data_IF_320940208865
#
_entry.id   IF_320940208865
#
_cell.length_a   1.000
_cell.length_b   1.000
_cell.length_c   1.000
_cell.angle_alpha   90.00
_cell.angle_beta   90.00
_cell.angle_gamma   90.00
#
_symmetry.space_group_name_H-M   'P 1'
#
loop_
_entity.id
_entity.type
_entity.pdbx_description
1 polymer ?
#
# COMPACT_ATOMS: atom_id res chain seq x y z
N UNK A 1 4.85 -2.98 1.98
CA UNK A 1 3.71 -2.54 2.46
C UNK A 1 3.27 -1.41 1.80
N UNK A 2 1.73 -1.61 0.64
CA UNK A 2 1.58 -1.04 -0.29
C UNK A 2 0.13 -0.06 0.63
N UNK A 3 -0.04 1.46 -0.11
CA UNK A 3 -1.38 1.65 0.08
C UNK A 3 -2.02 1.88 -1.30
N UNK A 4 -3.38 2.14 -1.31
CA UNK A 4 -4.08 2.58 -2.51
C UNK A 4 -4.73 3.21 -2.05
N UNK A 5 -5.02 4.79 -2.28
CA UNK A 5 -5.76 5.52 -2.12
C UNK A 5 -5.91 6.63 -3.66
N UNK A 6 -7.27 6.31 -3.91
CA UNK A 6 -8.18 7.00 -4.58
C UNK A 6 -9.30 8.36 -4.16
N UNK A 7 -9.33 9.51 -4.87
CA UNK A 7 -10.54 9.94 -4.91
C UNK A 7 -11.14 10.43 -6.03
N UNK A 8 -12.20 10.26 -6.29
CA UNK A 8 -12.73 10.74 -7.76
C UNK A 8 -13.82 11.06 -7.45
N UNK A 9 -14.06 12.65 -8.58
CA UNK A 9 -15.01 13.40 -8.45
C UNK A 9 -16.18 12.40 -8.58
N UNK A 10 -17.55 13.31 -8.41
CA UNK A 10 -18.92 12.64 -8.10
C UNK A 10 -19.53 12.78 -9.33
N UNK A 11 -20.31 11.14 -9.96
CA UNK A 11 -20.93 11.07 -11.31
C UNK A 11 -21.78 12.26 -11.39
N UNK A 12 -22.05 12.71 -12.49
CA UNK A 12 -22.60 13.46 -12.86
C UNK A 12 -24.17 13.52 -13.30
N UNK A 13 -25.14 14.14 -13.27
CA UNK A 13 -26.58 13.70 -13.13
C UNK A 13 -27.71 15.27 -13.79
N UNK A 14 -28.34 14.78 -14.07
CA UNK A 14 -29.59 15.90 -15.08
C UNK A 14 -30.81 16.30 -13.69
N UNK A 15 -30.86 17.37 -13.12
CA UNK A 15 -32.37 17.94 -12.66
C UNK A 15 -33.66 17.14 -13.40
N UNK A 16 -34.42 16.35 -12.88
CA UNK A 16 -35.46 15.69 -14.35
C UNK A 16 -36.47 16.02 -13.41
N UNK A 17 -37.58 16.28 -14.10
CA UNK A 17 -39.28 15.80 -13.52
C UNK A 17 -39.51 14.13 -13.80
N UNK A 18 -40.03 13.72 -12.36
CA UNK A 18 -40.22 12.57 -12.01
C UNK A 18 -41.52 11.70 -12.97
N UNK A 19 -42.01 12.58 -14.19
CA UNK A 19 -43.05 11.75 -14.74
C UNK A 19 -42.71 12.27 -16.17
N UNK A 20 -43.19 11.64 -17.18
CA UNK A 20 -43.05 12.50 -18.50
C UNK A 20 -43.83 13.20 -18.84
N UNK A 21 -43.63 14.42 -18.87
CA UNK A 21 -43.96 15.40 -19.41
C UNK A 21 -44.50 16.20 -20.77
N UNK A 22 -43.51 15.58 -21.56
CA UNK A 22 -43.38 15.69 -22.94
C UNK A 22 -44.82 15.03 -23.78
N UNK A 23 -44.97 13.46 -23.32
CA UNK A 23 -45.73 12.54 -24.20
C UNK A 23 -44.40 11.46 -24.87
N UNK A 24 -43.64 11.46 -24.97
CA UNK A 24 -42.69 10.19 -25.56
C UNK A 24 -42.32 8.95 -25.24
N UNK A 25 -43.06 8.79 -23.51
CA UNK A 25 -43.12 7.66 -23.31
C UNK A 25 -41.67 7.28 -22.44
N UNK A 26 -41.04 8.43 -22.50
CA UNK A 26 -39.66 8.46 -21.40
C UNK A 26 -39.74 9.38 -20.15
N UNK A 27 -39.46 8.56 -18.84
CA UNK A 27 -38.91 9.47 -17.95
C UNK A 27 -38.17 10.25 -17.25
N UNK A 28 -37.57 10.97 -18.65
CA UNK A 28 -36.42 11.62 -18.97
C UNK A 28 -36.26 13.27 -19.05
N UNK A 29 -37.71 14.04 -18.73
CA UNK A 29 -37.83 15.00 -19.03
C UNK A 29 -37.11 15.89 -17.82
N UNK A 30 -36.40 17.16 -18.27
CA UNK A 30 -35.37 17.67 -17.60
C UNK A 30 -35.88 19.14 -16.83
N UNK A 31 -35.85 19.23 -15.82
CA UNK A 31 -36.80 20.03 -14.73
C UNK A 31 -36.27 20.91 -15.37
N UNK A 32 -37.50 22.48 -15.09
CA UNK A 32 -36.94 24.00 -15.16
C UNK A 32 -36.91 24.32 -14.11
N UNK A 33 -35.54 24.94 -13.51
CA UNK A 33 -35.03 25.20 -12.18
C UNK A 33 -35.87 26.17 -11.44
N UNK A 34 -36.56 26.83 -10.53
CA UNK A 34 -37.55 27.78 -10.47
C UNK A 34 -36.68 29.02 -9.82
N UNK A 35 -36.23 29.76 -10.43
CA UNK A 35 -36.07 30.61 -9.29
C UNK A 35 -36.97 31.36 -8.15
N UNK A 36 -36.33 30.69 -6.72
CA UNK A 36 -37.41 30.89 -5.79
C UNK A 36 -37.76 32.66 -5.29
N UNK A 37 -37.32 34.04 -5.99
CA UNK A 37 -37.22 35.50 -6.27
C UNK A 37 -38.83 35.74 -7.10
N UNK A 38 -38.81 35.14 -7.91
CA UNK A 38 -39.81 35.24 -9.61
C UNK A 38 -40.64 34.13 -9.74
N UNK A 39 -40.74 32.56 -8.75
CA UNK A 39 -41.59 31.54 -9.40
C UNK A 39 -43.04 32.15 -8.66
N UNK A 40 -43.71 31.57 -9.71
CA UNK A 40 -45.43 32.46 -9.79
C UNK A 40 -46.05 31.74 -8.58
N UNK A 41 -45.85 30.31 -8.41
CA UNK A 41 -46.08 29.62 -7.65
C UNK A 41 -45.64 29.71 -5.85
N UNK A 42 -46.42 30.32 -4.85
CA UNK A 42 -45.77 30.21 -3.84
C UNK A 42 -44.98 29.35 -3.17
N UNK A 43 -45.66 27.72 -3.36
CA UNK A 43 -45.18 26.56 -2.41
C UNK A 43 -44.08 26.34 -3.72
N UNK A 44 -43.69 26.48 -4.51
CA UNK A 44 -42.29 26.35 -5.12
C UNK A 44 -41.37 26.78 -4.99
N UNK A 45 -41.70 28.38 -4.62
CA UNK A 45 -40.56 29.22 -4.21
C UNK A 45 -40.27 29.00 -2.76
N UNK A 46 -40.82 28.27 -2.18
CA UNK A 46 -40.89 27.85 -0.72
C UNK A 46 -40.08 27.29 -1.09
N UNK A 47 -40.70 26.18 -1.10
CA UNK A 47 -39.91 24.51 -1.48
C UNK A 47 -38.50 24.69 -2.46
N UNK A 48 -38.29 25.73 -3.02
CA UNK A 48 -36.64 25.87 -3.08
C UNK A 48 -35.74 26.85 -2.81
N UNK A 49 -36.47 27.39 -1.59
CA UNK A 49 -35.65 28.26 -0.43
C UNK A 49 -35.29 26.93 0.06
N UNK A 50 -35.99 26.26 0.99
CA UNK A 50 -35.80 25.47 1.64
C UNK A 50 -34.87 24.50 1.18
N UNK A 51 -34.76 23.80 -0.44
CA UNK A 51 -34.01 23.31 -0.36
C UNK A 51 -32.36 23.77 -0.88
N UNK A 52 -32.26 25.16 -1.13
CA UNK A 52 -31.25 25.54 -1.79
C UNK A 52 -30.30 26.04 -0.24
N UNK A 53 -31.37 26.06 1.07
CA UNK A 53 -30.77 26.10 2.35
C UNK A 53 -30.20 24.59 3.20
N UNK A 54 -30.82 23.50 2.48
CA UNK A 54 -30.19 21.94 3.33
C UNK A 54 -29.44 21.51 2.46
N UNK A 55 -29.16 21.79 0.47
CA UNK A 55 -28.82 20.85 0.17
C UNK A 55 -27.01 21.24 0.00
N UNK A 56 -26.22 20.08 -0.47
CA UNK A 56 -24.94 20.00 -0.40
C UNK A 56 -24.37 20.93 -1.10
N UNK A 57 -23.14 21.85 -0.79
CA UNK A 57 -23.02 23.20 -1.81
C UNK A 57 -22.85 22.61 -3.41
N UNK A 58 -22.31 21.52 -3.93
CA UNK A 58 -21.66 20.93 -5.11
C UNK A 58 -23.22 21.23 -5.82
N UNK A 59 -24.24 20.82 -5.21
CA UNK A 59 -25.67 20.39 -5.32
C UNK A 59 -26.53 22.01 -5.57
N UNK A 60 -26.69 22.77 -4.56
CA UNK A 60 -26.74 24.39 -4.71
C UNK A 60 -25.89 24.87 -5.52
N UNK A 61 -24.82 25.03 -5.22
CA UNK A 61 -24.38 25.47 -6.63
C UNK A 61 -24.58 25.07 -7.93
N UNK A 62 -24.95 23.66 -8.00
CA UNK A 62 -25.79 23.78 -9.64
C UNK A 62 -27.18 24.17 -9.58
N UNK A 63 -27.91 23.86 -8.99
CA UNK A 63 -29.08 24.49 -9.00
C UNK A 63 -29.13 26.23 -8.92
N UNK A 64 -28.10 27.57 -8.70
CA UNK A 64 -28.02 28.27 -8.08
C UNK A 64 -27.61 28.53 -10.01
N UNK A 65 -26.46 28.35 -10.31
CA UNK A 65 -26.52 28.60 -11.86
C UNK A 65 -27.43 28.35 -13.02
N UNK A 66 -28.31 27.28 -12.28
CA UNK A 66 -29.99 27.44 -13.49
C UNK A 66 -30.96 27.77 -13.34
N UNK A 67 -30.73 28.41 -11.81
CA UNK A 67 -32.24 29.29 -12.16
C UNK A 67 -32.89 30.29 -12.96
N UNK A 68 -33.87 30.05 -13.49
CA UNK A 68 -34.77 30.71 -14.26
C UNK A 68 -34.44 30.03 -15.63
N UNK A 69 -34.18 28.84 -15.87
CA UNK A 69 -33.48 27.96 -16.99
C UNK A 69 -33.82 26.22 -16.80
N UNK A 70 -34.00 25.61 -18.13
CA UNK A 70 -34.17 24.28 -18.24
C UNK A 70 -33.05 23.57 -18.18
N UNK A 71 -32.98 22.89 -16.94
CA UNK A 71 -31.64 22.26 -16.36
C UNK A 71 -30.86 21.80 -17.74
N UNK A 72 -29.37 21.67 -17.74
CA UNK A 72 -28.81 20.97 -18.46
C UNK A 72 -28.72 19.61 -17.76
N UNK A 73 -28.15 18.74 -19.28
CA UNK A 73 -27.75 17.81 -18.84
C UNK A 73 -26.74 17.58 -18.36
N UNK A 74 -26.37 16.56 -17.17
CA UNK A 74 -25.45 16.34 -16.54
C UNK A 74 -24.39 17.26 -15.75
N UNK A 75 -25.45 18.33 -15.81
CA UNK A 75 -25.31 19.86 -15.10
C UNK A 75 -24.76 19.64 -13.92
N UNK A 76 -25.07 18.98 -12.73
CA UNK A 76 -25.03 18.42 -11.63
C UNK A 76 -23.73 17.66 -10.99
N UNK A 77 -23.54 17.29 -10.00
CA UNK A 77 -22.75 16.11 -9.76
C UNK A 77 -22.96 15.59 -8.31
N UNK A 78 -22.80 14.56 -8.17
CA UNK A 78 -23.10 14.45 -7.13
C UNK A 78 -21.76 14.49 -5.87
N UNK A 79 -21.28 13.37 -5.01
CA UNK A 79 -20.32 14.29 -3.74
C UNK A 79 -19.14 13.06 -4.15
N UNK A 80 -18.37 13.74 -4.08
CA UNK A 80 -17.31 13.42 -4.04
C UNK A 80 -16.58 11.52 -3.28
N UNK A 81 -16.37 10.31 -4.18
CA UNK A 81 -16.02 9.10 -3.85
C UNK A 81 -14.82 8.88 -3.33
N UNK A 82 -14.31 8.94 -2.23
CA UNK A 82 -12.90 8.66 -1.91
C UNK A 82 -12.83 6.64 -1.87
N UNK A 83 -11.93 6.20 -1.87
CA UNK A 83 -11.50 5.03 -1.26
C UNK A 83 -10.27 5.06 -1.07
N UNK A 84 -9.98 4.12 -0.26
CA UNK A 84 -8.99 3.22 0.12
C UNK A 84 -8.66 2.44 0.52
N UNK A 85 -7.67 1.12 0.17
CA UNK A 85 -7.25 0.25 0.11
C UNK A 85 -5.44 -0.50 0.64
N UNK A 86 -5.74 -1.01 1.68
CA UNK A 86 -4.13 -1.77 1.80
C UNK A 86 -3.57 -3.57 1.64
N UNK A 87 -2.35 -2.95 0.86
CA UNK A 87 -1.81 -4.57 0.35
C UNK A 87 -0.55 -4.65 1.43
N UNK A 88 -0.50 -5.83 2.30
CA UNK A 88 0.91 -5.96 3.32
C UNK A 88 1.26 -7.69 2.67
N UNK A 89 2.66 -7.49 2.26
CA UNK A 89 3.07 -9.13 1.75
C UNK A 89 4.62 -9.06 3.25
N UNK A 90 4.41 -10.27 3.14
CA UNK A 90 5.32 -10.53 4.16
C UNK A 90 5.80 -12.10 4.05
N UNK A 91 7.31 -12.06 4.45
CA UNK A 91 7.98 -12.96 4.16
C UNK A 91 8.06 -13.45 5.72
N UNK A 92 7.27 -14.70 6.24
CA UNK A 92 7.35 -15.28 8.00
C UNK A 92 8.83 -16.13 7.42
N UNK A 93 10.17 -15.96 8.62
CA UNK A 93 11.39 -16.55 8.93
C UNK A 93 11.17 -17.29 10.35
N UNK A 94 10.34 -17.76 10.63
CA UNK A 94 9.87 -18.27 12.13
C UNK A 94 9.60 -19.96 12.20
N UNK A 95 9.01 -20.12 10.74
CA UNK A 95 8.69 -21.51 10.72
C UNK A 95 9.55 -22.11 10.43
N UNK A 96 10.75 -22.22 10.57
CA UNK A 96 12.04 -22.83 9.57
C UNK A 96 11.53 -22.51 7.77
N UNK A 97 10.75 -22.14 7.41
CA UNK A 97 10.51 -22.56 6.02
C UNK A 97 11.73 -21.43 4.86
N UNK A 98 12.70 -20.40 5.41
CA UNK A 98 13.46 -19.85 4.54
C UNK A 98 13.30 -19.19 3.85
N UNK A 99 11.91 -18.42 4.42
CA UNK A 99 11.12 -17.25 3.62
C UNK A 99 10.63 -17.54 2.21
N UNK A 100 10.08 -19.12 2.16
CA UNK A 100 9.65 -19.77 1.51
C UNK A 100 8.25 -19.77 0.88
N UNK A 101 7.72 -19.06 2.18
CA UNK A 101 6.26 -18.88 2.19
C UNK A 101 6.04 -17.20 2.17
N UNK A 102 4.93 -16.76 1.15
CA UNK A 102 4.51 -15.46 1.07
C UNK A 102 3.48 -15.37 1.62
N UNK A 103 2.94 -14.27 2.93
CA UNK A 103 1.67 -14.07 3.25
C UNK A 103 1.50 -12.76 2.55
N UNK A 104 0.28 -12.63 2.03
CA UNK A 104 -0.46 -11.20 1.48
C UNK A 104 -1.82 -11.14 2.40
N UNK A 105 -1.73 -10.11 2.68
CA UNK A 105 -2.96 -9.60 3.41
C UNK A 105 -3.29 -8.20 2.42
N UNK A 106 -4.76 -8.06 1.66
CA UNK A 106 -5.14 -7.24 0.84
C UNK A 106 -6.59 -7.01 1.75
N UNK A 107 -6.88 -5.79 1.58
CA UNK A 107 -8.49 -5.08 1.51
C UNK A 107 -9.49 -4.70 0.61
N UNK A 108 -10.57 -4.69 0.33
CA UNK A 108 -11.04 -4.36 -0.70
C UNK A 108 -12.63 -3.17 0.09
N UNK A 109 -12.59 -2.11 -0.35
CA UNK A 109 -13.45 -1.08 0.36
C UNK A 109 -13.21 -0.99 1.78
N UNK A 110 -12.08 -0.78 2.07
CA UNK A 110 -11.42 -0.60 3.79
C UNK A 110 -12.54 0.78 4.18
N UNK A 111 -12.67 1.97 3.44
CA UNK A 111 -13.36 3.18 4.08
C UNK A 111 -14.95 2.58 4.76
N UNK A 112 -15.49 1.83 3.83
CA UNK A 112 -16.81 1.37 3.76
C UNK A 112 -16.59 0.20 5.70
N UNK A 113 -15.46 -0.16 5.88
CA UNK A 113 -15.34 -1.03 6.54
C UNK A 113 -15.36 0.04 8.14
N UNK A 114 -14.17 1.32 7.90
CA UNK A 114 -14.20 1.78 8.61
C UNK A 114 -15.30 3.05 9.20
N UNK A 115 -16.00 2.97 8.38
CA UNK A 115 -17.15 4.21 8.46
C UNK A 115 -18.43 3.06 9.12
N UNK A 116 -18.68 1.82 8.70
CA UNK A 116 -19.06 0.58 9.67
C UNK A 116 -18.69 0.59 11.34
N UNK A 117 -17.38 0.57 11.17
CA UNK A 117 -16.13 0.48 13.12
C UNK A 117 -16.98 1.87 13.58
N UNK A 118 -16.54 3.01 13.06
CA UNK A 118 -16.77 4.03 14.08
C UNK A 118 -18.38 4.48 13.95
N UNK A 119 -18.73 4.62 12.85
CA UNK A 119 -20.51 4.99 13.26
C UNK A 119 -21.64 4.03 13.56
N UNK A 120 -21.07 2.97 13.16
CA UNK A 120 -22.38 1.90 13.51
C UNK A 120 -22.94 1.59 12.03
N UNK A 121 -24.16 0.28 11.79
CA UNK A 121 -24.54 0.20 10.81
C UNK A 121 -26.34 1.15 11.20
N UNK A 122 -26.52 1.82 12.32
CA UNK A 122 -27.70 2.81 12.03
C UNK A 122 -27.55 4.02 11.28
N UNK A 123 -25.81 4.58 11.48
CA UNK A 123 -25.54 5.78 11.22
C UNK A 123 -24.25 5.97 10.12
N UNK A 124 -24.41 4.65 9.24
CA UNK A 124 -23.40 5.27 8.51
C UNK A 124 -23.21 6.50 7.55
N UNK A 125 -22.08 6.69 7.46
CA UNK A 125 -21.69 8.76 6.64
C UNK A 125 -21.39 8.09 4.90
N UNK A 126 -21.61 6.93 4.47
CA UNK A 126 -21.51 6.23 3.48
C UNK A 126 -19.98 6.05 2.41
N UNK A 127 -19.21 6.14 3.76
CA UNK A 127 -17.76 6.08 2.92
C UNK A 127 -17.60 4.85 2.24
N UNK A 128 -16.80 4.78 0.96
CA UNK A 128 -17.18 3.77 0.28
C UNK A 128 -17.70 3.02 -0.36
N UNK A 129 -18.94 3.81 -0.64
CA UNK A 129 -20.34 3.48 -1.15
C UNK A 129 -20.20 4.22 -2.30
N UNK A 130 -20.39 3.83 -3.58
CA UNK A 130 -21.38 4.52 -4.92
C UNK A 130 -22.22 5.42 -4.71
N UNK A 131 -22.50 6.44 -4.06
CA UNK A 131 -24.40 6.43 -4.06
C UNK A 131 -24.16 7.17 -5.30
N UNK A 132 -25.91 7.42 -5.77
CA UNK A 132 -26.31 7.76 -6.64
C UNK A 132 -27.24 8.81 -6.44
N UNK A 133 -27.01 10.12 -6.84
CA UNK A 133 -28.04 11.48 -5.94
C UNK A 133 -29.61 10.86 -7.00
N UNK A 134 -30.56 11.75 -6.04
CA UNK A 134 -31.55 11.22 -6.22
C UNK A 134 -31.77 12.57 -7.37
N UNK A 135 -31.96 12.60 -9.01
CA UNK A 135 -31.67 13.31 -9.53
C UNK A 135 -33.21 13.71 -10.02
N UNK A 136 -34.80 13.44 -9.44
CA UNK A 136 -35.64 13.94 -9.49
C UNK A 136 -35.74 15.12 -8.72
N UNK A 137 -35.90 16.65 -9.54
CA UNK A 137 -35.87 17.58 -8.89
C UNK A 137 -37.66 18.35 -8.78
N UNK A 138 -38.49 17.56 -9.36
CA UNK A 138 -39.99 18.28 -9.41
C UNK A 138 -40.83 17.14 -9.43
N UNK A 139 -41.72 16.86 -8.93
CA UNK A 139 -43.04 16.05 -9.24
C UNK A 139 -43.80 16.91 -9.58
N UNK A 140 -44.94 16.41 -10.25
CA UNK A 140 -46.01 17.25 -11.11
C UNK A 140 -47.34 16.28 -10.42
N UNK A 141 -47.57 17.16 -9.92
CA UNK A 141 -49.16 17.65 -8.96
C UNK A 141 -50.27 17.52 -9.33
N UNK A 142 -50.06 17.55 -11.07
CA UNK A 142 -51.71 17.92 -11.74
C UNK A 142 -51.74 19.06 -12.82
N UNK A 143 -52.66 19.08 -14.10
CA UNK A 143 -52.07 19.68 -14.88
C UNK A 143 -53.64 20.37 -14.59
N UNK A 144 -53.49 21.99 -14.97
CA UNK A 144 -54.60 22.88 -15.45
C UNK A 144 -54.80 23.41 -16.61
N UNK A 145 -55.43 22.78 -17.30
CA UNK A 145 -55.80 22.72 -18.44
C UNK A 145 -56.48 24.02 -18.79
N UNK A 146 -56.74 25.12 -18.21
CA UNK A 146 -57.21 26.48 -18.29
C UNK A 146 -56.11 27.38 -18.74
N UNK A 147 -54.75 27.18 -17.59
CA UNK A 147 -53.90 27.91 -17.77
C UNK A 147 -52.91 27.23 -18.74
N UNK A 148 -53.41 25.92 -18.95
CA UNK A 148 -52.18 25.08 -20.36
C UNK A 148 -50.67 24.76 -19.20
N UNK A 149 -51.05 24.83 -18.24
CA UNK A 149 -49.70 24.69 -17.27
C UNK A 149 -49.54 23.42 -16.00
N UNK A 150 -48.50 22.84 -15.84
CA UNK A 150 -48.03 21.63 -14.97
C UNK A 150 -48.20 22.51 -13.42
N UNK A 151 -49.28 22.34 -12.53
CA UNK A 151 -48.25 22.47 -11.34
C UNK A 151 -47.10 21.51 -10.91
N UNK A 152 -46.69 22.27 -9.89
CA UNK A 152 -45.11 21.44 -9.63
C UNK A 152 -45.09 21.18 -7.93
N UNK A 153 -44.54 20.48 -7.67
CA UNK A 153 -43.73 20.03 -6.36
C UNK A 153 -42.25 19.81 -6.09
N UNK A 154 -41.42 20.77 -5.59
CA UNK A 154 -39.91 20.59 -5.47
C UNK A 154 -39.60 19.25 -4.31
N UNK A 155 -38.65 18.63 -5.36
CA UNK A 155 -38.18 17.35 -3.79
C UNK A 155 -37.32 18.05 -2.86
N UNK A 156 -37.45 18.28 -1.52
CA UNK A 156 -36.50 18.43 -1.01
C UNK A 156 -35.34 17.59 -0.15
N UNK A 157 -35.52 16.90 -0.95
CA UNK A 157 -34.12 15.72 -1.03
C UNK A 157 -33.15 15.43 -2.01
N UNK A 158 -33.43 16.08 -3.44
CA UNK A 158 -32.55 16.16 -4.72
C UNK A 158 -31.49 16.49 -4.31
N UNK A 159 -30.86 15.88 -4.79
CA UNK A 159 -29.08 15.73 -5.03
C UNK A 159 -28.94 14.79 -3.85
N UNK A 160 -29.77 14.30 -3.24
CA UNK A 160 -29.57 13.30 -1.13
C UNK A 160 -29.38 12.19 -2.06
N UNK A 161 -27.81 11.58 -1.37
CA UNK A 161 -27.44 9.93 -1.72
C UNK A 161 -28.29 9.72 -0.62
N UNK A 162 -29.18 8.53 -0.93
CA UNK A 162 -29.49 7.16 -0.03
C UNK A 162 -28.37 6.72 0.13
N UNK A 163 -27.92 6.70 1.63
CA UNK A 163 -27.30 5.70 2.12
C UNK A 163 -28.22 4.30 1.95
N UNK A 164 -27.59 3.13 1.08
CA UNK A 164 -27.89 2.27 1.65
C UNK A 164 -29.47 1.71 0.98
N UNK A 165 -30.42 2.35 0.65
CA UNK A 165 -31.15 1.60 -0.12
C UNK A 165 -31.54 1.42 -1.35
N UNK A 166 -30.33 1.47 -2.28
CA UNK A 166 -30.47 1.45 -3.96
C UNK A 166 -29.82 -0.35 -4.38
N UNK A 167 -29.98 -1.13 -3.48
CA UNK A 167 -29.32 -2.55 -3.96
C UNK A 167 -28.03 -2.85 -3.78
N UNK A 168 -27.24 -1.83 -4.19
CA UNK A 168 -25.91 -2.08 -4.22
C UNK A 168 -25.22 -1.49 -2.74
N UNK A 169 -24.65 -2.76 -2.56
CA UNK A 169 -24.03 -2.76 -1.26
C UNK A 169 -22.74 -3.42 -1.76
N UNK A 170 -21.45 -2.48 -1.46
CA UNK A 170 -19.64 -2.66 -1.65
C UNK A 170 -19.57 -3.27 -0.48
N UNK A 171 -18.97 -4.54 0.10
CA UNK A 171 -18.90 -5.08 1.34
C UNK A 171 -17.75 -4.31 1.60
N UNK A 172 -16.79 -4.84 2.75
CA UNK A 172 -15.47 -4.63 3.32
C UNK A 172 -15.46 -6.02 3.14
N UNK A 173 -13.79 -6.38 2.38
CA UNK A 173 -13.41 -8.01 2.57
C UNK A 173 -11.90 -7.66 2.89
N UNK A 174 -11.67 -8.68 3.52
CA UNK A 174 -9.66 -8.95 3.78
C UNK A 174 -9.94 -10.42 3.07
N UNK A 175 -8.84 -10.17 2.09
CA UNK A 175 -8.28 -11.50 1.22
C UNK A 175 -7.12 -11.56 1.86
N UNK A 176 -6.78 -13.47 2.54
CA UNK A 176 -4.96 -13.38 2.83
C UNK A 176 -5.28 -14.49 1.42
N UNK A 177 -3.76 -14.32 1.08
CA UNK A 177 -3.01 -15.31 0.12
C UNK A 177 -2.11 -15.62 0.84
N UNK A 178 -1.55 -17.44 0.22
CA UNK A 178 -0.26 -17.82 0.94
C UNK A 178 0.19 -18.61 -0.42
N UNK A 179 1.70 -17.87 -0.33
CA UNK A 179 1.89 -18.77 -1.57
C UNK A 179 3.27 -19.15 -1.15
N UNK A 180 3.32 -20.45 -1.22
CA UNK A 180 4.57 -22.01 -1.14
C UNK A 180 5.68 -21.89 -2.32
N UNK A 181 6.95 -22.04 -2.08
CA UNK A 181 7.65 -22.44 -3.07
C UNK A 181 8.15 -23.61 -2.72
N UNK A 182 8.35 -24.64 -3.33
CA UNK A 182 8.12 -25.88 -3.52
C UNK A 182 9.45 -26.32 -4.07
N UNK A 183 10.09 -27.04 -2.95
CA UNK A 183 11.57 -27.19 -4.61
C UNK A 183 12.80 -26.89 -4.09
N UNK A 184 14.13 -27.48 -4.67
CA UNK A 184 15.34 -26.78 -4.08
C UNK A 184 15.45 -25.00 -4.65
N UNK A 185 15.52 -24.09 -3.30
CA UNK A 185 15.56 -22.59 -3.46
C UNK A 185 16.63 -22.63 -4.35
N UNK A 186 17.02 -22.58 -5.79
CA UNK A 186 18.81 -21.93 -6.30
C UNK A 186 19.14 -20.82 -5.39
N UNK A 187 20.72 -21.04 -5.39
CA UNK A 187 21.29 -20.24 -4.55
C UNK A 187 21.42 -18.94 -5.49
N UNK A 188 21.34 -17.28 -4.61
CA UNK A 188 21.28 -16.30 -5.16
C UNK A 188 22.39 -16.16 -6.15
N UNK A 189 21.87 -15.01 -7.83
CA UNK A 189 23.15 -15.26 -8.85
C UNK A 189 24.56 -14.74 -7.83
N UNK A 190 24.26 -14.14 -6.79
CA UNK A 190 26.23 -13.53 -5.96
C UNK A 190 26.62 -14.97 -5.61
N UNK A 191 25.63 -15.82 -4.74
CA UNK A 191 26.36 -16.73 -4.14
C UNK A 191 26.83 -17.80 -5.91
N UNK A 192 26.14 -17.56 -6.72
CA UNK A 192 26.22 -18.64 -7.36
C UNK A 192 27.72 -17.97 -8.42
N UNK A 193 27.90 -16.53 -8.21
CA UNK A 193 29.35 -16.48 -8.68
C UNK A 193 30.20 -16.25 -7.95
N UNK A 194 29.98 -16.32 -6.72
CA UNK A 194 31.08 -16.79 -5.71
C UNK A 194 31.66 -18.34 -6.07
N UNK A 195 30.31 -19.20 -5.91
CA UNK A 195 30.72 -20.88 -6.33
C UNK A 195 31.21 -21.10 -7.38
N UNK A 196 31.58 -20.04 -8.11
CA UNK A 196 32.12 -20.34 -9.84
C UNK A 196 30.54 -20.72 -11.02
N UNK A 197 30.39 -19.90 -11.58
CA UNK A 197 29.83 -20.13 -12.39
C UNK A 197 30.07 -20.35 -13.69
N UNK A 198 29.99 -22.15 -13.96
CA UNK A 198 30.71 -22.43 -15.42
C UNK A 198 30.62 -21.67 -16.51
N UNK A 199 31.54 -20.58 -17.07
CA UNK A 199 31.67 -19.84 -18.51
C UNK A 199 31.61 -21.28 -18.91
N UNK A 200 30.52 -21.14 -20.04
CA UNK A 200 30.76 -22.79 -21.16
C UNK A 200 30.09 -23.86 -20.64
N UNK A 201 29.37 -24.61 -21.28
CA UNK A 201 28.81 -25.99 -21.41
C UNK A 201 30.27 -26.52 -21.35
N UNK A 202 31.06 -27.21 -20.73
CA UNK A 202 31.78 -28.49 -20.95
C UNK A 202 32.77 -28.76 -20.03
N UNK A 203 33.38 -27.99 -19.29
CA UNK A 203 34.18 -28.34 -18.29
C UNK A 203 33.33 -28.24 -16.94
N UNK A 204 33.60 -29.77 -16.05
CA UNK A 204 33.26 -30.22 -14.81
C UNK A 204 33.41 -29.21 -13.97
N UNK A 205 32.52 -29.01 -13.16
CA UNK A 205 32.35 -27.83 -11.88
C UNK A 205 32.90 -28.63 -11.06
N UNK A 206 34.17 -28.17 -10.43
CA UNK A 206 35.20 -28.28 -9.27
C UNK A 206 35.18 -27.39 -8.14
N UNK A 207 35.30 -27.76 -6.90
CA UNK A 207 35.35 -26.67 -6.17
C UNK A 207 36.57 -25.83 -6.90
N UNK A 208 36.98 -24.52 -6.51
CA UNK A 208 37.99 -23.57 -7.22
C UNK A 208 38.97 -23.85 -5.72
N UNK A 209 40.34 -24.05 -6.13
CA UNK A 209 41.28 -24.06 -4.42
C UNK A 209 41.08 -23.44 -3.70
N UNK A 210 40.43 -21.84 -4.75
CA UNK A 210 40.46 -20.38 -2.98
C UNK A 210 38.78 -20.72 -3.08
N UNK A 211 37.92 -21.42 -2.98
CA UNK A 211 36.37 -21.48 -2.58
C UNK A 211 36.46 -21.68 -1.15
N UNK A 212 37.22 -21.97 0.17
CA UNK A 212 37.27 -21.69 1.31
C UNK A 212 37.37 -20.42 1.87
N UNK A 213 38.72 -19.99 0.45
CA UNK A 213 39.20 -17.95 1.00
C UNK A 213 37.93 -17.31 -0.03
N UNK A 214 37.25 -17.53 -0.41
CA UNK A 214 36.40 -16.58 -0.81
C UNK A 214 35.30 -16.78 -0.12
N UNK A 215 34.55 -17.96 0.65
CA UNK A 215 33.48 -18.08 1.73
C UNK A 215 34.01 -17.31 3.08
N UNK A 216 35.35 -17.80 3.52
CA UNK A 216 35.79 -16.65 4.31
C UNK A 216 36.11 -15.00 4.01
N UNK A 217 35.57 -14.17 2.85
CA UNK A 217 35.67 -12.89 2.66
C UNK A 217 33.98 -12.81 2.63
N UNK A 218 32.93 -14.06 2.95
CA UNK A 218 31.81 -13.39 3.72
C UNK A 218 31.47 -13.17 5.33
N UNK A 219 32.76 -13.32 5.19
CA UNK A 219 32.64 -13.33 7.07
C UNK A 219 33.62 -12.10 7.20
N UNK A 220 34.17 -11.27 6.40
CA UNK A 220 34.97 -10.39 6.82
C UNK A 220 34.52 -9.27 7.99
N UNK A 221 35.36 -8.63 9.10
CA UNK A 221 35.23 -8.32 9.89
C UNK A 221 34.79 -6.93 9.46
N UNK A 222 33.83 -6.54 9.99
CA UNK A 222 33.42 -4.84 9.49
C UNK A 222 33.61 -3.33 10.68
N UNK A 223 34.24 -4.23 11.89
CA UNK A 223 34.47 -3.58 12.56
C UNK A 223 35.92 -2.48 12.43
N UNK A 224 37.23 -3.12 12.15
CA UNK A 224 37.95 -2.45 11.33
C UNK A 224 37.64 -1.11 10.17
N UNK A 225 36.88 -1.50 9.84
CA UNK A 225 36.18 0.19 8.67
C UNK A 225 35.44 0.61 9.33
N UNK A 226 34.44 0.56 10.62
CA UNK A 226 34.45 1.58 11.46
C UNK A 226 35.37 2.33 12.34
N UNK A 227 36.66 1.74 12.70
CA UNK A 227 38.00 2.32 13.05
C UNK A 227 38.56 3.20 12.39
N UNK A 228 38.50 2.55 10.75
CA UNK A 228 38.53 3.30 10.05
C UNK A 228 38.30 5.15 10.01
N UNK A 229 37.25 5.26 10.45
CA UNK A 229 36.00 6.50 10.81
C UNK A 229 36.66 7.35 11.66
N UNK A 230 37.78 6.71 12.46
CA UNK A 230 37.99 7.08 14.06
C UNK A 230 37.89 9.18 14.22
N UNK A 231 38.56 9.73 13.58
CA UNK A 231 38.97 11.09 12.85
C UNK A 231 37.70 11.78 12.66
N UNK A 232 37.23 11.08 11.88
CA UNK A 232 35.81 11.92 11.13
C UNK A 232 34.47 11.66 11.85
N UNK A 233 34.27 10.92 12.86
CA UNK A 233 33.51 10.45 13.69
C UNK A 233 33.80 11.26 14.91
N UNK A 234 35.11 11.52 14.99
CA UNK A 234 35.85 11.67 16.67
C UNK A 234 35.41 11.18 17.72
N UNK A 235 35.93 10.12 17.49
CA UNK A 235 35.88 8.36 18.39
C UNK A 235 36.65 9.13 19.88
N UNK A 236 35.73 9.23 20.51
CA UNK A 236 36.91 9.44 22.07
C UNK A 236 37.77 7.35 22.43
N UNK A 237 38.90 7.83 23.06
CA UNK A 237 39.87 6.71 23.20
C UNK A 237 39.48 5.68 23.89
N UNK A 238 37.86 5.51 24.67
CA UNK A 238 37.02 4.86 25.21
C UNK A 238 36.32 3.88 24.74
N UNK A 239 35.68 4.91 23.45
CA UNK A 239 34.78 4.20 22.27
C UNK A 239 36.32 3.23 21.44
N UNK A 240 37.07 3.59 21.16
CA UNK A 240 38.10 2.87 20.02
C UNK A 240 38.15 1.97 20.75
N UNK A 241 38.77 2.06 22.43
CA UNK A 241 39.17 0.74 23.07
C UNK A 241 37.97 -0.49 22.76
N UNK A 242 36.75 0.19 23.10
CA UNK A 242 36.08 -0.54 22.87
C UNK A 242 35.48 -1.59 21.54
N UNK A 243 35.54 -0.68 20.42
CA UNK A 243 34.97 -1.04 19.61
C UNK A 243 36.62 -2.66 18.95
N UNK A 244 37.56 -1.93 19.41
CA UNK A 244 38.85 -2.77 18.85
C UNK A 244 38.56 -4.40 19.74
N UNK A 245 37.65 -4.25 20.94
CA UNK A 245 37.48 -5.95 21.95
C UNK A 245 36.49 -5.88 21.13
N UNK A 246 35.20 -5.37 20.49
CA UNK A 246 34.19 -6.15 19.63
C UNK A 246 35.13 -6.55 18.49
N UNK A 247 36.07 -6.09 17.86
CA UNK A 247 36.41 -6.59 16.72
C UNK A 247 37.24 -8.12 16.77
N UNK A 248 38.50 -7.83 18.04
CA UNK A 248 39.31 -8.67 18.26
C UNK A 248 38.25 -9.96 19.07
N UNK A 249 36.89 -9.74 19.34
CA UNK A 249 35.84 -11.00 19.68
C UNK A 249 35.18 -11.55 18.12
N UNK A 250 34.89 -10.78 17.40
CA UNK A 250 34.28 -11.13 16.27
C UNK A 250 35.09 -12.08 15.96
N UNK A 251 36.95 -11.53 15.30
CA UNK A 251 37.63 -12.23 14.32
C UNK A 251 38.00 -13.74 15.09
N UNK A 252 37.89 -13.62 16.75
CA UNK A 252 38.17 -14.73 17.23
C UNK A 252 36.63 -16.09 17.12
N UNK A 253 35.19 -15.57 17.31
CA UNK A 253 34.15 -16.03 16.82
C UNK A 253 33.82 -16.39 15.43
N UNK A 254 34.72 -15.52 14.44
CA UNK A 254 34.33 -16.09 12.86
C UNK A 254 35.70 -16.89 12.59
N UNK A 255 36.80 -16.72 13.29
CA UNK A 255 38.13 -18.56 12.99
C UNK A 255 37.66 -19.53 13.56
N UNK A 256 36.91 -19.90 14.02
CA UNK A 256 35.80 -21.23 14.30
C UNK A 256 35.48 -21.75 13.35
N UNK A 257 34.19 -20.66 12.88
CA UNK A 257 33.53 -21.01 11.71
C UNK A 257 34.18 -21.20 10.11
N UNK A 258 35.43 -20.00 9.70
CA UNK A 258 36.21 -20.48 9.02
C UNK A 258 36.92 -21.66 9.04
N UNK A 259 37.96 -21.94 10.01
CA UNK A 259 38.60 -22.88 10.06
C UNK A 259 37.54 -24.60 10.21
N UNK A 260 36.55 -24.37 10.30
CA UNK A 260 35.26 -25.77 10.34
C UNK A 260 34.81 -25.56 8.62
N UNK A 261 34.43 -23.99 8.06
CA UNK A 261 34.48 -24.04 6.80
C UNK A 261 35.73 -24.64 5.55
N UNK A 262 37.09 -24.23 6.17
CA UNK A 262 38.08 -24.84 5.43
C UNK A 262 37.74 -26.37 5.49
N UNK A 263 38.03 -26.64 7.17
CA UNK A 263 37.81 -28.55 7.00
C UNK A 263 37.00 -29.28 6.31
N UNK A 264 35.87 -28.50 6.15
CA UNK A 264 34.76 -28.90 5.35
C UNK A 264 34.61 -29.02 3.85
N UNK A 265 35.03 -28.17 3.49
CA UNK A 265 35.88 -28.12 1.68
C UNK A 265 36.57 -28.86 1.49
N UNK A 266 37.65 -29.39 2.46
CA UNK A 266 38.97 -30.14 1.75
C UNK A 266 37.99 -31.71 2.30
N UNK A 267 37.15 -31.74 2.82
CA UNK A 267 36.84 -32.94 3.26
C UNK A 267 35.84 -33.38 1.82
N UNK A 268 35.22 -32.35 1.25
CA UNK A 268 33.90 -32.47 0.13
C UNK A 268 35.14 -32.72 -1.07
N UNK A 269 36.57 -33.02 -1.28
CA UNK A 269 37.06 -33.18 -2.45
C UNK A 269 37.22 -32.48 -3.35
N UNK A 270 38.37 -32.38 -4.63
CA UNK A 270 38.45 -31.29 -5.48
C UNK A 270 37.42 -31.23 -6.89
N UNK A 271 36.93 -32.41 -6.83
CA UNK A 271 35.54 -32.67 -7.73
C UNK A 271 34.41 -32.82 -7.29
N UNK A 272 34.08 -32.62 -6.09
CA UNK A 272 32.67 -31.88 -5.66
C UNK A 272 31.82 -30.81 -6.25
N UNK A 273 30.73 -30.70 -6.10
CA UNK A 273 29.67 -30.04 -6.72
C UNK A 273 29.51 -28.61 -6.16
N UNK A 274 30.34 -27.39 -6.41
CA UNK A 274 30.39 -26.51 -5.26
C UNK A 274 28.77 -26.33 -5.38
N UNK A 275 27.61 -26.05 -5.36
CA UNK A 275 26.19 -26.49 -4.87
C UNK A 275 26.31 -27.50 -3.83
N UNK A 276 26.26 -28.84 -3.90
CA UNK A 276 25.77 -29.55 -2.38
C UNK A 276 27.02 -29.39 -1.97
N UNK A 277 28.49 -28.88 -2.19
CA UNK A 277 29.34 -28.58 -1.06
C UNK A 277 28.61 -26.90 -0.16
N UNK A 278 28.06 -26.10 -0.90
CA UNK A 278 27.55 -24.61 -0.37
C UNK A 278 26.20 -24.79 0.60
N UNK A 279 25.41 -25.89 0.76
CA UNK A 279 24.21 -26.58 0.93
C UNK A 279 24.48 -26.81 2.31
N UNK A 280 25.75 -27.74 2.12
CA UNK A 280 26.01 -28.20 3.66
C UNK A 280 26.59 -27.32 4.62
N UNK A 281 27.31 -26.44 4.00
CA UNK A 281 28.10 -25.33 4.77
C UNK A 281 27.17 -23.97 4.98
N UNK A 282 26.08 -24.27 4.53
CA UNK A 282 24.82 -22.98 4.89
C UNK A 282 24.71 -22.63 5.79
N UNK A 283 24.01 -23.65 7.14
CA UNK A 283 24.33 -23.78 8.05
C UNK A 283 25.58 -23.00 9.08
N UNK A 284 26.62 -23.02 8.92
CA UNK A 284 27.88 -22.51 9.21
C UNK A 284 28.31 -21.50 9.05
N UNK A 285 27.93 -21.10 7.78
CA UNK A 285 27.67 -19.66 6.86
C UNK A 285 26.46 -18.78 7.86
N UNK A 286 25.70 -19.28 7.85
CA UNK A 286 24.45 -18.42 8.66
C UNK A 286 24.90 -18.23 10.41
N UNK A 287 25.86 -19.36 11.05
CA UNK A 287 26.44 -19.24 12.40
C UNK A 287 27.16 -17.79 11.74
N UNK A 288 28.33 -17.62 11.49
CA UNK A 288 28.89 -16.75 10.65
C UNK A 288 28.64 -15.22 10.57
N UNK A 289 27.56 -14.94 10.07
CA UNK A 289 26.51 -13.77 9.72
C UNK A 289 25.57 -13.59 11.08
N UNK A 290 25.42 -14.08 11.99
CA UNK A 290 24.88 -13.61 13.25
C UNK A 290 25.64 -13.32 14.16
N UNK A 291 27.46 -13.81 14.55
CA UNK A 291 28.29 -13.11 15.00
C UNK A 291 28.52 -11.52 14.16
N UNK A 292 28.63 -11.36 13.12
CA UNK A 292 28.79 -10.23 12.62
C UNK A 292 27.59 -9.24 12.60
N UNK A 293 26.27 -9.56 12.91
CA UNK A 293 25.21 -8.88 13.32
C UNK A 293 25.16 -8.35 14.27
N UNK A 294 25.44 -9.32 15.67
CA UNK A 294 25.81 -8.64 16.93
C UNK A 294 26.66 -7.82 17.11
N UNK A 295 28.13 -8.45 16.76
CA UNK A 295 29.06 -7.31 16.88
C UNK A 295 28.96 -5.78 16.03
N UNK A 296 28.23 -5.92 15.16
CA UNK A 296 27.51 -4.65 14.42
C UNK A 296 26.46 -3.74 15.49
N UNK A 297 25.51 -5.08 16.06
CA UNK A 297 25.04 -4.01 17.38
C UNK A 297 25.29 -3.77 18.32
N UNK A 298 26.58 -4.42 19.08
CA UNK A 298 27.03 -3.97 19.68
C UNK A 298 28.13 -2.39 19.88
N UNK A 299 28.82 -2.86 18.42
CA UNK A 299 29.07 -1.38 17.65
C UNK A 299 28.59 -0.25 18.18
N UNK A 300 26.87 0.00 17.58
CA UNK A 300 26.26 0.59 17.55
C UNK A 300 25.66 0.97 19.10
N UNK A 301 25.61 0.31 20.12
CA UNK A 301 25.60 0.76 20.97
C UNK A 301 26.88 1.67 21.77
N UNK A 302 28.11 1.37 21.23
CA UNK A 302 29.63 2.11 21.56
C UNK A 302 28.88 3.44 21.20
N UNK A 303 28.57 3.44 20.05
CA UNK A 303 28.26 4.56 19.35
C UNK A 303 27.35 5.65 19.50
N UNK A 304 27.49 7.29 19.62
CA UNK A 304 26.04 7.80 19.32
C UNK A 304 25.23 7.39 18.20
N UNK A 305 24.06 8.18 18.32
CA UNK A 305 23.15 7.93 17.36
C UNK A 305 23.80 9.19 16.01
N UNK A 306 24.07 10.26 16.23
CA UNK A 306 24.97 10.88 14.98
C UNK A 306 26.35 10.33 14.76
N UNK A 307 26.83 9.97 15.24
CA UNK A 307 28.00 9.07 14.90
C UNK A 307 27.80 7.91 14.02
N UNK A 308 26.69 7.23 14.37
CA UNK A 308 26.25 5.78 13.73
C UNK A 308 25.58 6.07 12.24
N UNK A 309 25.09 7.33 12.28
CA UNK A 309 24.59 7.89 10.97
C UNK A 309 24.99 8.45 10.16
N UNK A 310 26.62 8.63 10.41
CA UNK A 310 27.54 9.09 9.41
C UNK A 310 28.52 7.89 8.65
N UNK A 311 28.23 6.88 9.34
CA UNK A 311 29.36 5.46 8.97
C UNK A 311 28.30 5.49 7.12
N UNK A 312 29.21 5.22 6.13
CA UNK A 312 28.39 4.67 5.14
C UNK A 312 27.44 3.66 5.33
N UNK A 313 26.68 3.31 4.64
CA UNK A 313 25.49 2.12 4.57
C UNK A 313 26.41 0.79 3.92
N UNK A 314 27.37 0.85 3.13
CA UNK A 314 28.53 -0.10 3.17
C UNK A 314 29.45 -0.91 4.13
N UNK A 315 29.75 -0.34 5.37
CA UNK A 315 30.35 -0.87 6.10
C UNK A 315 29.13 -1.52 7.10
N UNK A 316 27.76 -0.75 7.19
CA UNK A 316 26.61 -0.92 7.81
C UNK A 316 26.17 -2.45 8.15
N UNK A 317 26.32 -2.58 5.77
CA UNK A 317 25.82 -3.68 5.60
C UNK A 317 27.04 -4.28 4.90
N UNK A 318 27.53 -5.20 4.84
CA UNK A 318 29.08 -5.28 4.42
C UNK A 318 28.42 -6.36 3.52
N UNK A 319 28.46 -5.93 2.20
CA UNK A 319 28.41 -7.40 1.20
C UNK A 319 29.64 -6.93 0.99
N UNK A 320 29.80 -9.37 0.68
CA UNK A 320 30.91 -9.71 0.26
C UNK A 320 31.30 -8.99 -1.37
N UNK A 321 32.31 -7.81 -1.03
CA UNK A 321 32.95 -7.72 -2.72
C UNK A 321 33.52 -8.57 -3.41
#
# INVERSE_FOLDING_TARGET
MSAFGRLTSGAPFTPLVGSDINGDGARNDRAFVFDPATAADPAVATAMRALLATAPPAVRDCLRRQLGHVAGRNSCRGPWQPALDFQINWRPAYFGLARRLTVSLLTVNLLGGVDLWLHGAANLHGWGFAAAPDPVLLYVRGFDPVAQRFGYGVNGRFGATVAANGGVTVPFQLAIQAHLIVGPVAPSRRVRTLLGEPVARGAGGAVPSDFAARLAQILANPIPAILGYRDSLQLTAEQVARLQAISDSLDAATRDVSDSLIAESRRAGEHADPTTVYDRLRLKLAEGRRHIRHALEAAQRVLTPRQWARIPDAVKTPAPR
#
